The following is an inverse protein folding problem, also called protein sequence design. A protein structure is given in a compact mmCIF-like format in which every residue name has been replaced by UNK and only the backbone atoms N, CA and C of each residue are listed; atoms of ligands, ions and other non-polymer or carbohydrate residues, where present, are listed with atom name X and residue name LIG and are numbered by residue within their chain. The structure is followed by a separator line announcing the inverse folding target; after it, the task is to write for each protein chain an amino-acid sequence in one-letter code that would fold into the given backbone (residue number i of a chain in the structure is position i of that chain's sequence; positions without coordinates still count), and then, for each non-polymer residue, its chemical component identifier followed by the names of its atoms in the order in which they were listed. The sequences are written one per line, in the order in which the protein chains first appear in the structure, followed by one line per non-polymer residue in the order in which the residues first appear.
data_IF_348354815176
#
_entry.id   IF_348354815176
#
_cell.length_a   1.000
_cell.length_b   1.000
_cell.length_c   1.000
_cell.angle_alpha   90.00
_cell.angle_beta   90.00
_cell.angle_gamma   90.00
#
_symmetry.space_group_name_H-M   'P 1'
#
loop_
_entity.id
_entity.type
_entity.pdbx_description
1 polymer ?
#
# COMPACT_ATOMS: atom_id res chain seq x y z
N UNK A 1 -16.99 -15.03 -10.22
CA UNK A 1 -16.79 -14.63 -11.34
C UNK A 1 -17.42 -15.75 -12.19
N UNK A 2 -18.08 -15.73 -13.30
CA UNK A 2 -18.63 -16.47 -13.98
C UNK A 2 -17.67 -17.52 -14.98
N UNK A 3 -16.44 -16.99 -14.74
CA UNK A 3 -15.44 -18.12 -15.55
C UNK A 3 -14.02 -17.71 -15.10
N UNK A 4 -13.62 -18.37 -13.89
CA UNK A 4 -12.25 -18.24 -13.36
C UNK A 4 -11.03 -18.37 -14.10
N UNK A 5 -11.00 -19.22 -15.32
CA UNK A 5 -9.66 -19.74 -15.86
C UNK A 5 -9.25 -18.23 -16.94
N UNK A 6 -10.54 -17.01 -17.64
CA UNK A 6 -9.97 -16.25 -17.84
C UNK A 6 -9.66 -15.20 -17.03
N UNK A 7 -9.46 -15.39 -16.08
CA UNK A 7 -8.71 -14.37 -14.84
C UNK A 7 -6.88 -14.32 -14.99
N UNK A 8 -6.75 -15.53 -15.31
CA UNK A 8 -5.02 -15.22 -15.73
C UNK A 8 -4.48 -15.39 -17.02
N UNK A 9 -5.47 -15.31 -17.92
CA UNK A 9 -4.56 -15.38 -19.17
C UNK A 9 -3.49 -14.12 -19.45
N UNK A 10 -3.40 -14.35 -20.83
CA UNK A 10 -2.21 -12.73 -21.21
C UNK A 10 -3.19 -11.55 -21.06
N UNK A 11 -4.20 -11.50 -21.59
CA UNK A 11 -5.32 -10.57 -21.69
C UNK A 11 -6.36 -11.06 -20.90
N UNK A 12 -6.05 -11.83 -19.70
CA UNK A 12 -6.83 -12.14 -18.70
C UNK A 12 -7.34 -10.75 -18.10
N UNK A 13 -8.44 -10.50 -17.19
CA UNK A 13 -9.29 -9.39 -16.94
C UNK A 13 -7.89 -8.31 -15.57
N UNK A 14 -7.29 -9.63 -14.60
CA UNK A 14 -6.25 -9.34 -14.21
C UNK A 14 -5.24 -8.19 -14.71
N UNK A 15 -4.88 -8.47 -15.98
CA UNK A 15 -3.87 -8.06 -16.96
C UNK A 15 -4.17 -6.63 -17.71
N UNK A 16 -5.42 -6.94 -18.11
CA UNK A 16 -6.25 -5.17 -18.54
C UNK A 16 -6.29 -4.65 -17.82
N UNK A 17 -7.11 -4.43 -16.27
CA UNK A 17 -7.15 -4.07 -15.20
C UNK A 17 -5.63 -3.07 -15.02
N UNK A 18 -4.41 -4.26 -14.88
CA UNK A 18 -3.49 -3.35 -14.19
C UNK A 18 -2.33 -2.50 -15.19
N UNK A 19 -2.69 -3.25 -16.37
CA UNK A 19 -2.37 -2.39 -17.78
C UNK A 19 -3.05 -0.71 -17.52
N UNK A 20 -4.18 -0.45 -17.62
CA UNK A 20 -5.29 0.44 -17.53
C UNK A 20 -4.50 1.43 -16.53
N UNK A 21 -4.62 1.15 -15.05
CA UNK A 21 -4.23 1.50 -14.17
C UNK A 21 -2.75 2.16 -14.57
N UNK A 22 -1.42 1.33 -15.06
CA UNK A 22 -0.60 1.83 -15.58
C UNK A 22 -0.34 2.61 -16.20
N UNK A 23 -1.45 3.12 -17.44
CA UNK A 23 -1.51 3.86 -18.51
C UNK A 23 -2.10 5.17 -17.65
N UNK A 24 -2.99 5.27 -16.56
CA UNK A 24 -3.64 6.11 -16.23
C UNK A 24 -2.91 6.70 -14.50
N UNK A 25 -2.17 6.21 -14.15
CA UNK A 25 -1.12 6.76 -13.41
C UNK A 25 0.32 7.71 -14.49
N UNK A 26 0.45 6.49 -15.25
CA UNK A 26 1.26 7.43 -16.09
C UNK A 26 0.81 8.43 -17.10
N UNK A 27 -0.39 8.56 -17.25
CA UNK A 27 -0.84 10.03 -18.25
C UNK A 27 -0.62 11.05 -16.56
N UNK A 28 -1.23 10.68 -15.75
CA UNK A 28 -1.64 11.62 -14.88
C UNK A 28 -0.31 12.56 -14.39
N UNK A 29 0.70 11.60 -14.24
CA UNK A 29 1.74 11.75 -13.73
C UNK A 29 2.56 12.77 -14.70
N UNK A 30 2.78 12.30 -15.77
CA UNK A 30 3.41 12.89 -17.05
C UNK A 30 2.99 14.35 -17.22
N UNK A 31 1.41 14.46 -17.48
CA UNK A 31 0.42 15.78 -17.45
C UNK A 31 0.62 16.80 -16.27
N UNK A 32 0.65 15.88 -15.20
CA UNK A 32 0.83 16.58 -13.47
C UNK A 32 2.22 17.60 -13.75
N UNK A 33 3.58 16.43 -13.96
CA UNK A 33 5.02 17.17 -14.05
C UNK A 33 5.08 18.20 -15.15
N UNK A 34 4.43 18.04 -16.78
CA UNK A 34 4.62 19.28 -17.86
C UNK A 34 3.73 20.23 -17.24
N UNK A 35 2.92 20.31 -16.03
CA UNK A 35 2.28 21.38 -15.75
C UNK A 35 2.72 22.48 -14.78
N UNK A 36 3.67 21.65 -13.88
CA UNK A 36 4.45 22.38 -12.87
C UNK A 36 5.40 21.96 -12.46
N UNK A 37 6.09 21.52 -13.68
CA UNK A 37 7.65 21.85 -14.10
C UNK A 37 8.26 20.80 -12.36
N UNK A 38 9.38 22.15 -12.39
CA UNK A 38 10.28 21.71 -11.06
C UNK A 38 9.40 21.64 -9.25
N UNK A 39 8.20 22.47 -9.73
CA UNK A 39 7.95 23.34 -8.56
C UNK A 39 6.70 22.15 -8.14
N UNK A 40 6.71 21.00 -8.68
CA UNK A 40 5.98 19.90 -8.36
C UNK A 40 6.14 19.19 -6.47
N UNK A 41 4.86 19.33 -6.15
CA UNK A 41 5.11 19.11 -4.98
C UNK A 41 4.80 17.10 -4.50
N UNK A 42 5.23 17.04 -3.49
CA UNK A 42 4.76 15.16 -3.44
C UNK A 42 3.22 14.71 -3.60
N UNK A 43 2.52 15.66 -3.62
CA UNK A 43 1.13 15.04 -3.88
C UNK A 43 0.56 15.93 -4.91
N UNK A 44 -0.22 15.57 -5.69
CA UNK A 44 -0.99 16.19 -7.03
C UNK A 44 -1.92 17.82 -6.29
N UNK A 45 -2.71 16.98 -5.17
CA UNK A 45 -3.65 17.79 -4.44
C UNK A 45 -2.58 19.39 -3.88
N UNK A 46 -1.63 19.04 -3.57
CA UNK A 46 -1.18 20.38 -2.91
C UNK A 46 -0.82 21.47 -4.39
N UNK A 47 -0.34 21.00 -5.46
CA UNK A 47 -0.09 21.59 -6.82
C UNK A 47 -1.19 22.05 -6.76
N UNK A 48 -2.53 22.25 -6.69
CA UNK A 48 -3.60 22.38 -7.53
C UNK A 48 -3.68 23.88 -6.86
N UNK A 49 -4.05 25.06 -7.60
CA UNK A 49 -4.48 26.20 -7.45
C UNK A 49 -5.38 26.78 -6.37
N UNK A 50 -5.38 27.36 -5.37
CA UNK A 50 -6.19 27.49 -4.39
C UNK A 50 -7.48 28.92 -5.31
N UNK A 51 -7.03 29.50 -5.92
CA UNK A 51 -7.71 30.75 -6.35
C UNK A 51 -8.81 30.11 -7.21
N UNK A 52 -8.82 28.96 -7.90
CA UNK A 52 -9.84 28.23 -9.06
C UNK A 52 -10.86 27.28 -8.80
N UNK A 53 -12.15 27.69 -9.10
CA UNK A 53 -13.60 27.03 -8.60
C UNK A 53 -12.93 25.46 -8.96
N UNK A 54 -12.64 25.40 -9.89
CA UNK A 54 -12.58 24.36 -10.77
C UNK A 54 -11.56 23.06 -9.25
N UNK A 55 -10.43 23.88 -9.51
CA UNK A 55 -9.19 22.55 -8.45
C UNK A 55 -9.87 22.43 -7.33
N UNK A 56 -10.96 23.76 -6.44
CA UNK A 56 -11.46 23.59 -5.48
C UNK A 56 -12.82 22.32 -5.29
N UNK A 57 -13.08 22.21 -6.74
CA UNK A 57 -14.11 21.31 -6.55
C UNK A 57 -13.53 19.80 -6.34
N UNK A 58 -12.32 19.57 -7.70
CA UNK A 58 -11.41 18.43 -7.55
C UNK A 58 -10.53 17.85 -5.89
N UNK A 59 -10.22 18.99 -5.62
CA UNK A 59 -10.04 18.57 -3.95
C UNK A 59 -11.08 18.10 -2.83
N UNK A 60 -12.01 18.77 -3.16
CA UNK A 60 -13.72 18.21 -2.70
C UNK A 60 -13.95 17.59 -2.46
N UNK A 61 -13.97 16.86 -3.92
CA UNK A 61 -14.21 15.47 -4.33
C UNK A 61 -13.20 14.11 -4.21
N UNK A 62 -11.83 14.68 -4.32
CA UNK A 62 -10.84 13.73 -3.52
C UNK A 62 -11.31 13.52 -2.01
N UNK A 63 -11.35 14.63 -1.32
CA UNK A 63 -11.26 14.82 0.51
C UNK A 63 -12.57 13.51 0.40
N UNK A 64 -13.97 14.23 -0.15
CA UNK A 64 -15.10 13.36 -0.04
C UNK A 64 -14.51 11.56 -0.06
N UNK A 65 -14.10 11.26 -1.23
CA UNK A 65 -13.55 9.87 -1.79
C UNK A 65 -12.59 9.16 -0.66
N UNK A 66 -11.46 9.80 -0.59
CA UNK A 66 -10.64 9.37 0.89
C UNK A 66 -11.49 9.41 2.60
N UNK A 67 -12.26 10.10 2.54
CA UNK A 67 -13.58 10.01 3.76
C UNK A 67 -14.05 8.50 3.73
N UNK A 68 -14.91 8.66 2.41
CA UNK A 68 -15.65 7.08 2.02
C UNK A 68 -14.89 5.91 2.48
N UNK A 69 -13.20 5.99 1.95
CA UNK A 69 -12.63 5.25 1.46
C UNK A 69 -11.99 4.38 2.88
N UNK A 70 -11.54 5.61 3.58
CA UNK A 70 -11.30 5.50 4.89
C UNK A 70 -11.82 4.35 6.13
N UNK A 71 -13.24 4.47 5.76
CA UNK A 71 -14.39 3.84 6.88
C UNK A 71 -13.91 2.42 6.28
N UNK A 72 -13.83 2.28 4.92
CA UNK A 72 -13.61 0.97 4.55
C UNK A 72 -12.71 0.26 5.10
N UNK A 73 -11.15 0.80 4.60
CA UNK A 73 -9.97 0.35 5.46
C UNK A 73 -9.57 -0.01 6.87
N UNK A 74 -10.74 0.76 7.21
CA UNK A 74 -10.32 1.25 8.57
C UNK A 74 -10.74 -0.28 9.68
N UNK A 75 -12.43 -0.34 8.44
CA UNK A 75 -13.18 -1.66 8.93
C UNK A 75 -11.98 -2.67 9.12
N UNK A 76 -11.33 -3.20 8.07
CA UNK A 76 -10.50 -4.43 7.61
C UNK A 76 -9.62 -4.60 8.91
N UNK A 77 -9.05 -3.23 9.12
CA UNK A 77 -8.07 -3.15 9.96
C UNK A 77 -8.97 -3.49 11.50
N UNK A 78 -9.77 -2.88 12.04
CA UNK A 78 -10.48 -3.36 13.47
C UNK A 78 -10.93 -4.91 13.24
N UNK A 79 -11.19 -5.61 11.81
CA UNK A 79 -11.60 -6.87 11.91
C UNK A 79 -10.50 -7.79 12.26
N UNK A 80 -9.38 -7.36 11.45
CA UNK A 80 -8.39 -8.34 11.50
C UNK A 80 -7.99 -8.45 13.56
N UNK A 81 -7.19 -7.21 14.05
CA UNK A 81 -7.06 -6.41 15.19
C UNK A 81 -7.93 -7.39 16.05
N UNK A 82 -9.62 -7.03 16.07
CA UNK A 82 -10.13 -7.78 16.66
C UNK A 82 -10.78 -9.41 16.32
N UNK A 83 -11.68 -8.97 15.77
CA UNK A 83 -11.81 -10.62 15.30
C UNK A 83 -10.84 -11.75 15.21
N UNK A 84 -9.32 -11.81 14.10
CA UNK A 84 -8.30 -12.50 14.05
C UNK A 84 -7.48 -12.86 15.99
N UNK A 85 -6.88 -11.59 16.51
CA UNK A 85 -6.14 -11.21 17.29
C UNK A 85 -6.42 -11.49 18.64
N UNK A 86 -7.42 -10.43 18.85
CA UNK A 86 -7.76 -10.38 20.49
C UNK A 86 -9.36 -10.97 20.71
N UNK A 87 -9.88 -10.93 20.00
CA UNK A 87 -11.38 -11.56 19.93
C UNK A 87 -11.30 -12.89 21.00
N UNK A 88 -10.61 -13.85 20.71
CA UNK A 88 -10.09 -15.14 20.66
C UNK A 88 -9.38 -15.41 22.00
N UNK A 89 -8.85 -14.23 22.34
CA UNK A 89 -7.75 -14.34 23.62
C UNK A 89 -8.72 -13.96 24.60
N UNK A 90 -9.57 -13.01 24.74
CA UNK A 90 -10.28 -12.13 25.25
C UNK A 90 -12.03 -12.26 25.73
N UNK A 91 -12.22 -13.22 25.12
CA UNK A 91 -13.68 -14.42 25.00
C UNK A 91 -14.28 -14.37 26.50
N UNK A 92 -13.84 -14.64 27.23
CA UNK A 92 -14.22 -15.37 28.79
C UNK A 92 -14.08 -13.91 29.62
N UNK A 93 -13.37 -12.61 28.96
CA UNK A 93 -13.41 -11.49 30.43
C UNK A 93 -14.54 -10.92 30.54
N UNK A 94 -15.03 -10.45 31.28
CA UNK A 94 -16.18 -9.87 31.81
C UNK A 94 -16.78 -8.06 31.52
N UNK A 95 -15.05 -7.83 30.78
CA UNK A 95 -15.13 -6.75 30.36
C UNK A 95 -14.68 -6.29 28.44
N UNK A 96 -15.34 -7.12 27.76
CA UNK A 96 -15.00 -7.53 26.66
C UNK A 96 -15.19 -6.26 25.37
N UNK A 97 -16.37 -5.72 25.80
CA UNK A 97 -17.05 -4.45 25.27
C UNK A 97 -16.18 -3.14 25.75
N UNK A 98 -15.55 -3.21 27.03
CA UNK A 98 -14.53 -2.02 27.02
C UNK A 98 -13.60 -2.44 26.28
N UNK A 99 -13.01 -3.15 25.85
CA UNK A 99 -11.81 -3.82 25.29
C UNK A 99 -11.72 -3.10 23.75
N UNK A 100 -12.96 -3.72 23.30
CA UNK A 100 -12.89 -3.79 22.15
C UNK A 100 -13.41 -2.09 21.68
N UNK A 101 -14.02 -1.32 22.52
CA UNK A 101 -13.80 -0.02 22.51
C UNK A 101 -12.57 1.11 22.16
N UNK A 102 -11.93 0.16 23.51
CA UNK A 102 -10.56 0.49 23.71
C UNK A 102 -9.41 0.17 22.52
N UNK A 103 -9.38 -0.43 21.95
CA UNK A 103 -8.91 -0.93 20.69
C UNK A 103 -9.20 0.06 19.21
N UNK A 104 -10.54 0.35 19.05
CA UNK A 104 -10.92 1.03 18.52
C UNK A 104 -10.26 2.44 18.26
N UNK A 105 -10.64 2.92 20.10
CA UNK A 105 -10.64 4.74 19.91
C UNK A 105 -9.04 4.67 19.60
N UNK A 106 -7.71 3.81 20.28
CA UNK A 106 -6.45 3.45 19.81
C UNK A 106 -6.09 3.53 18.25
N UNK A 107 -6.57 2.77 18.22
CA UNK A 107 -6.10 2.65 16.53
C UNK A 107 -6.49 4.31 15.92
N UNK A 108 -7.93 4.50 16.00
CA UNK A 108 -7.77 5.88 15.58
C UNK A 108 -7.20 7.17 15.95
N UNK A 109 -6.77 7.17 17.13
CA UNK A 109 -5.54 8.20 17.80
C UNK A 109 -4.36 8.14 17.68
N UNK A 110 -3.88 6.44 17.16
CA UNK A 110 -2.70 6.42 16.69
C UNK A 110 -2.96 6.93 14.49
N UNK A 111 -3.83 6.56 14.34
CA UNK A 111 -3.99 7.07 12.85
C UNK A 111 -4.18 9.08 12.68
N UNK A 112 -4.07 8.85 14.03
CA UNK A 112 -4.31 10.57 14.15
C UNK A 112 -3.24 11.13 14.39
N UNK A 113 -2.42 10.56 15.10
CA UNK A 113 -0.88 10.74 16.25
C UNK A 113 -0.17 10.47 14.85
N UNK A 114 -0.36 9.97 13.55
CA UNK A 114 0.61 10.00 12.73
C UNK A 114 0.50 10.73 11.50
N UNK A 115 -1.12 11.05 11.47
CA UNK A 115 -0.93 12.15 10.69
C UNK A 115 -0.36 13.69 10.84
N UNK A 116 -0.52 13.66 12.19
CA UNK A 116 0.07 15.01 12.77
C UNK A 116 2.14 14.87 13.19
N UNK A 117 2.43 13.48 12.88
CA UNK A 117 3.54 13.61 13.29
C UNK A 117 4.09 13.62 11.19
N UNK A 118 3.07 13.07 10.22
CA UNK A 118 4.20 13.23 9.07
C UNK A 118 3.88 14.45 8.36
N UNK A 119 4.97 15.69 8.23
CA UNK A 119 5.03 16.77 7.45
C UNK A 119 4.86 16.86 6.12
N UNK A 120 5.78 15.24 5.58
CA UNK A 120 6.04 15.34 4.23
C UNK A 120 5.34 13.86 3.53
N UNK A 121 4.10 13.75 3.01
CA UNK A 121 3.38 12.84 2.93
C UNK A 121 4.01 11.47 1.96
N UNK A 122 4.60 12.53 0.75
CA UNK A 122 5.34 11.55 -0.01
C UNK A 122 6.84 10.50 0.65
N UNK A 123 7.27 11.12 1.50
CA UNK A 123 8.49 10.27 1.76
C UNK A 123 7.68 8.94 2.56
N UNK A 124 6.59 9.40 3.36
CA UNK A 124 5.65 7.88 3.91
C UNK A 124 4.99 7.40 3.21
N UNK A 125 4.38 7.84 1.76
CA UNK A 125 3.88 7.17 0.98
C UNK A 125 4.72 6.13 0.49
N UNK A 126 6.41 6.39 0.28
CA UNK A 126 7.33 5.58 -0.46
C UNK A 126 7.83 4.43 0.63
N UNK A 127 8.20 4.87 1.91
CA UNK A 127 8.55 4.43 3.06
C UNK A 127 7.61 2.98 2.71
N UNK A 128 6.17 3.30 3.14
CA UNK A 128 5.26 2.56 3.11
C UNK A 128 5.18 1.30 1.90
N UNK A 129 5.36 2.14 1.09
CA UNK A 129 5.57 1.33 -0.26
C UNK A 129 6.83 0.27 -0.47
N UNK A 130 8.01 1.10 -0.34
CA UNK A 130 9.32 -0.07 -0.10
C UNK A 130 9.11 -0.98 0.84
N UNK A 131 8.23 -1.02 1.99
CA UNK A 131 7.93 -1.83 3.22
C UNK A 131 6.90 -2.80 2.88
N UNK A 132 5.96 -2.67 2.44
CA UNK A 132 4.48 -3.57 2.39
C UNK A 132 4.25 -3.69 1.06
N UNK A 133 5.25 -3.26 -0.32
CA UNK A 133 5.44 -4.00 -1.38
C UNK A 133 6.53 -4.93 -1.62
N UNK A 134 7.80 -4.93 -0.88
CA UNK A 134 8.76 -5.54 -0.64
C UNK A 134 8.24 -6.95 0.18
N UNK A 135 7.72 -6.48 1.29
CA UNK A 135 7.19 -7.80 2.33
C UNK A 135 6.33 -8.58 1.79
N UNK A 136 5.20 -7.95 1.21
CA UNK A 136 3.36 -8.48 1.18
C UNK A 136 3.70 -8.71 -0.40
N UNK A 137 4.06 -7.82 -1.54
CA UNK A 137 3.98 -8.38 -2.92
C UNK A 137 4.74 -8.88 -3.39
N UNK A 138 6.16 -9.09 -2.72
CA UNK A 138 7.27 -9.73 -3.65
C UNK A 138 7.58 -10.79 -2.57
N UNK A 139 7.94 -10.52 -1.21
CA UNK A 139 8.50 -12.01 -0.24
C UNK A 139 7.19 -12.92 -0.16
N UNK A 140 6.08 -12.26 0.08
CA UNK A 140 5.62 -13.73 1.12
C UNK A 140 4.73 -14.15 -0.33
N UNK A 141 4.56 -13.90 -1.82
CA UNK A 141 3.90 -14.85 -3.40
C UNK A 141 5.23 -15.43 -3.31
N UNK A 142 6.66 -14.98 -3.48
CA UNK A 142 7.84 -15.58 -3.89
C UNK A 142 7.94 -17.23 -2.87
N UNK A 143 7.67 -16.83 -1.30
CA UNK A 143 7.64 -18.05 -0.68
C UNK A 143 6.75 -18.94 -0.42
N UNK A 144 5.42 -18.46 -1.07
CA UNK A 144 4.29 -19.53 -1.14
C UNK A 144 4.49 -20.02 -2.33
N UNK A 145 5.35 -19.58 -3.54
CA UNK A 145 5.47 -20.31 -4.40
C UNK A 145 6.86 -21.41 -4.37
N UNK A 146 7.39 -21.07 -3.90
CA UNK A 146 8.51 -21.88 -2.94
C UNK A 146 7.92 -23.04 -2.25
N UNK A 147 7.38 -22.70 -1.19
CA UNK A 147 6.70 -23.28 0.07
C UNK A 147 5.57 -24.70 -0.75
N UNK A 148 4.90 -24.46 -2.12
CA UNK A 148 3.76 -25.25 -2.53
C UNK A 148 4.68 -26.16 -3.59
N UNK A 149 5.34 -25.53 -4.56
CA UNK A 149 5.95 -26.17 -5.76
C UNK A 149 7.05 -26.54 -5.41
N UNK A 150 7.62 -26.89 -4.35
CA UNK A 150 9.07 -27.38 -3.44
C UNK A 150 9.11 -29.11 -4.12
N UNK A 151 8.09 -29.89 -3.34
CA UNK A 151 7.95 -31.89 -3.94
C UNK A 151 7.45 -31.61 -5.61
N UNK A 152 6.62 -30.93 -5.66
CA UNK A 152 6.28 -31.11 -6.87
C UNK A 152 7.05 -30.44 -8.46
N UNK A 153 8.28 -30.06 -8.33
CA UNK A 153 9.12 -29.83 -9.55
C UNK A 153 10.09 -29.93 -9.00
N UNK A 154 10.67 -31.03 -10.10
CA UNK A 154 12.21 -31.44 -10.05
C UNK A 154 12.69 -31.16 -11.75
N UNK A 155 14.21 -31.04 -11.02
CA UNK A 155 15.13 -30.90 -12.47
C UNK A 155 15.91 -29.33 -12.85
N UNK A 156 15.21 -29.01 -14.09
CA UNK A 156 15.43 -27.87 -14.85
C UNK A 156 14.63 -26.91 -14.03
N UNK A 157 13.37 -27.27 -14.08
CA UNK A 157 12.09 -26.37 -13.53
C UNK A 157 12.38 -25.84 -12.02
N UNK A 158 12.93 -26.61 -11.24
CA UNK A 158 13.05 -26.40 -9.74
C UNK A 158 13.86 -25.26 -9.49
N UNK A 159 15.36 -25.16 -10.35
CA UNK A 159 16.95 -24.36 -10.30
C UNK A 159 16.09 -23.54 -11.34
N UNK A 160 15.11 -23.21 -12.42
CA UNK A 160 14.62 -21.86 -12.54
C UNK A 160 13.40 -21.12 -11.40
N UNK A 161 12.44 -21.94 -10.97
CA UNK A 161 11.82 -21.39 -10.12
C UNK A 161 12.53 -20.79 -8.73
N UNK A 162 13.67 -21.04 -8.26
CA UNK A 162 14.38 -21.17 -7.33
C UNK A 162 15.67 -19.69 -7.71
N UNK A 163 15.50 -19.94 -8.58
CA UNK A 163 16.74 -18.47 -9.25
C UNK A 163 15.51 -17.13 -9.45
N UNK A 164 14.38 -17.60 -9.91
CA UNK A 164 13.40 -16.42 -10.30
C UNK A 164 12.90 -15.63 -8.79
N UNK A 165 12.96 -16.93 -7.62
CA UNK A 165 12.13 -16.46 -6.62
C UNK A 165 12.82 -15.58 -5.77
N UNK A 166 14.55 -16.23 -5.82
CA UNK A 166 15.81 -15.22 -5.36
C UNK A 166 16.01 -14.11 -5.92
N UNK A 167 15.89 -14.35 -6.97
CA UNK A 167 15.70 -12.59 -8.18
C UNK A 167 14.56 -11.29 -7.63
N UNK A 168 13.91 -12.11 -7.70
CA UNK A 168 12.82 -11.07 -6.82
C UNK A 168 12.71 -10.99 -5.67
N UNK A 169 13.00 -11.85 -4.87
CA UNK A 169 13.25 -11.83 -3.13
C UNK A 169 14.94 -10.52 -3.38
N UNK A 170 15.65 -10.75 -3.72
CA UNK A 170 16.82 -9.55 -3.81
C UNK A 170 16.51 -8.59 -4.58
N UNK A 171 15.38 -8.57 -5.71
CA UNK A 171 15.28 -6.82 -5.97
C UNK A 171 14.38 -6.34 -5.13
N UNK A 172 13.27 -7.19 -3.95
CA UNK A 172 12.98 -6.31 -2.81
C UNK A 172 13.23 -5.97 -1.82
N UNK A 173 14.74 -6.96 -1.41
CA UNK A 173 15.23 -6.06 -0.41
C UNK A 173 16.42 -5.11 -1.03
N UNK A 174 16.46 -5.08 -2.42
CA UNK A 174 17.25 -3.72 -2.75
C UNK A 174 16.27 -2.70 -2.43
N UNK A 175 14.99 -2.81 -2.87
CA UNK A 175 13.85 -1.67 -3.37
C UNK A 175 13.83 -1.33 -1.35
N UNK A 176 13.63 -2.40 -0.61
CA UNK A 176 13.38 -2.03 0.75
C UNK A 176 14.36 -1.22 1.38
N UNK A 177 15.32 -1.25 1.20
CA UNK A 177 16.87 -0.33 1.75
C UNK A 177 17.19 0.69 1.23
N UNK A 178 17.31 0.73 0.15
CA UNK A 178 17.17 1.95 -0.62
C UNK A 178 15.69 2.75 -0.08
N UNK A 179 15.08 2.24 -0.22
CA UNK A 179 13.56 3.19 0.04
C UNK A 179 13.60 3.72 1.59
N UNK A 180 13.80 2.47 2.11
CA UNK A 180 14.13 3.19 3.75
C UNK A 180 15.18 3.93 3.93
N UNK A 181 16.28 3.91 3.19
CA UNK A 181 17.06 4.65 3.87
C UNK A 181 17.06 6.25 3.31
N UNK A 182 16.62 6.30 2.14
CA UNK A 182 16.38 7.74 1.10
C UNK A 182 15.44 8.39 2.06
N UNK A 183 14.29 7.52 2.80
CA UNK A 183 13.07 7.86 3.01
C UNK A 183 13.65 8.68 4.46
N UNK A 184 14.26 8.09 5.38
CA UNK A 184 14.88 8.52 6.54
C UNK A 184 15.51 9.13 6.55
N UNK A 185 16.66 9.46 5.59
CA UNK A 185 17.28 10.38 5.11
C UNK A 185 16.95 11.56 5.63
N UNK A 186 15.59 11.97 4.56
CA UNK A 186 14.98 12.88 3.82
C UNK A 186 14.04 13.33 5.12
N UNK A 187 13.80 12.27 6.21
CA UNK A 187 12.76 13.12 7.23
C UNK A 187 13.62 13.40 8.07
N UNK A 188 14.70 12.46 8.58
CA UNK A 188 15.89 13.47 9.41
C UNK A 188 16.32 14.61 8.76
N UNK A 189 16.60 15.22 8.18
CA UNK A 189 17.27 16.37 6.81
C UNK A 189 15.99 17.11 7.39
N UNK A 190 14.76 16.95 6.84
CA UNK A 190 13.69 18.21 7.40
C UNK A 190 12.85 18.12 8.26
N UNK A 191 13.35 17.39 9.38
CA UNK A 191 13.51 17.44 11.40
C UNK A 191 13.95 18.23 11.85
N UNK A 192 15.80 18.65 11.13
CA UNK A 192 16.74 19.42 11.52
C UNK A 192 16.85 20.28 11.36
#
# INVERSE_FOLDING_TARGET
MKHPQAFGGTFGVLNQGMGAIVVLYGCVGLLGYLSYGSTTEGTVTLNLPKDEIVAQIVKVSLASSIFISYTIQYYVAIDIAWNHYLGPKFEKHPRVGLIEYTLRTFLVVLTCALAAAVPALDLFISLFGALCLSAVGIAIPAAIECGTFWYQTRGWRLCWMITKNVALVLFGLCGLIVGTYTSLRDIIARFL
#
